data_IF_596568665417
#
_entry.id   IF_596568665417
#
_cell.length_a   1.000
_cell.length_b   1.000
_cell.length_c   1.000
_cell.angle_alpha   90.00
_cell.angle_beta   90.00
_cell.angle_gamma   90.00
#
_symmetry.space_group_name_H-M   'P 1'
#
loop_
_entity.id
_entity.type
_entity.pdbx_description
1 polymer ?
#
# COMPACT_ATOMS: atom_id res chain seq x y z
N UNK A 1 -8.64 -5.90 5.13
CA UNK A 1 -8.59 -6.72 3.90
C UNK A 1 -8.64 -6.14 2.47
N UNK A 2 -8.43 -6.86 1.46
CA UNK A 2 -8.38 -6.49 0.31
C UNK A 2 -9.87 -5.64 -0.10
N UNK A 3 -9.65 -4.74 -0.43
CA UNK A 3 -11.16 -4.79 -1.39
C UNK A 3 -10.86 -3.78 -2.51
N UNK A 4 -12.26 -4.36 -3.48
CA UNK A 4 -12.48 -3.49 -4.56
C UNK A 4 -12.51 -1.99 -4.71
N UNK A 5 -12.09 -1.31 -5.76
CA UNK A 5 -12.66 0.13 -5.79
C UNK A 5 -14.06 0.44 -5.40
N UNK A 6 -14.60 0.06 -5.99
CA UNK A 6 -16.49 0.27 -4.90
C UNK A 6 -16.67 0.51 -4.05
N UNK A 7 -15.67 -0.39 -3.26
CA UNK A 7 -16.03 -0.73 -1.56
C UNK A 7 -15.85 0.60 -1.10
N UNK A 8 -14.47 1.68 -1.44
CA UNK A 8 -14.72 3.08 -1.29
C UNK A 8 -15.22 4.15 -1.82
N UNK A 9 -16.53 3.75 -2.71
CA UNK A 9 -16.77 4.13 -3.29
C UNK A 9 -15.95 5.33 -4.25
N UNK A 10 -16.59 6.71 -4.07
CA UNK A 10 -15.70 8.10 -4.72
C UNK A 10 -14.56 8.86 -3.83
N UNK A 11 -14.38 7.82 -2.56
CA UNK A 11 -14.03 8.73 -1.81
C UNK A 11 -12.27 8.70 -2.26
N UNK A 12 -11.72 9.47 -1.93
CA UNK A 12 -10.16 9.61 -1.77
C UNK A 12 -9.49 9.04 -0.65
N UNK A 13 -8.33 8.16 -1.45
CA UNK A 13 -7.39 7.45 -0.83
C UNK A 13 -5.99 7.96 -0.37
N UNK A 14 -5.54 7.60 0.67
CA UNK A 14 -4.04 7.92 0.81
C UNK A 14 -3.45 7.09 0.28
N UNK A 15 -2.42 6.95 -0.12
CA UNK A 15 -1.55 6.32 -0.84
C UNK A 15 -0.32 5.88 0.22
N UNK A 16 -0.77 4.49 1.05
CA UNK A 16 0.30 3.93 2.27
C UNK A 16 1.38 3.39 2.05
N UNK A 17 1.54 2.71 1.08
CA UNK A 17 2.97 2.04 0.67
C UNK A 17 3.08 1.87 -0.85
N UNK A 18 4.28 1.32 -1.36
CA UNK A 18 4.86 0.86 -2.54
C UNK A 18 4.99 -0.31 -2.17
N UNK A 19 5.01 -1.17 -2.49
CA UNK A 19 4.96 -2.50 -2.18
C UNK A 19 5.65 -2.88 -3.42
N UNK A 20 7.44 -3.15 -3.89
CA UNK A 20 7.92 -3.39 -5.31
C UNK A 20 8.27 -4.60 -5.57
N UNK A 21 7.97 -5.64 -4.40
CA UNK A 21 8.01 -7.03 -4.87
C UNK A 21 6.64 -8.14 -4.69
N UNK A 22 6.90 -9.31 -5.39
CA UNK A 22 5.24 -9.75 -4.55
C UNK A 22 5.26 -9.95 -3.45
N UNK A 23 6.38 -10.57 -3.18
CA UNK A 23 6.86 -11.20 -1.42
C UNK A 23 6.49 -10.36 -0.07
N UNK A 24 6.95 -8.88 -0.73
CA UNK A 24 6.34 -7.68 0.11
C UNK A 24 4.91 -7.21 0.37
N UNK A 25 3.85 -7.28 -0.96
CA UNK A 25 2.86 -7.34 -0.99
C UNK A 25 2.23 -8.14 -0.37
N UNK A 26 2.53 -9.34 -0.78
CA UNK A 26 1.24 -10.18 -0.23
C UNK A 26 1.64 -10.37 1.09
N UNK A 27 2.75 -10.12 2.06
CA UNK A 27 2.76 -10.21 3.66
C UNK A 27 2.01 -8.84 3.84
N UNK A 28 2.48 -7.58 3.21
CA UNK A 28 1.46 -6.45 3.69
C UNK A 28 0.18 -6.72 3.92
N UNK A 29 -0.46 -7.42 1.89
CA UNK A 29 -2.09 -7.79 2.57
C UNK A 29 -2.54 -8.14 3.61
N UNK A 30 -1.31 -9.75 3.90
CA UNK A 30 -1.66 -10.14 5.19
C UNK A 30 -1.79 -9.29 6.60
N UNK A 31 -1.03 -8.59 6.52
CA UNK A 31 -1.00 -7.66 7.98
C UNK A 31 -1.88 -6.88 7.99
N UNK A 32 -1.82 -5.68 7.09
CA UNK A 32 -3.27 -5.05 7.25
C UNK A 32 -4.89 -5.77 7.10
N UNK A 33 -4.60 -7.23 6.95
CA UNK A 33 -6.56 -7.80 6.78
C UNK A 33 -5.97 -8.16 8.31
N UNK A 34 -4.91 -8.98 9.11
CA UNK A 34 -4.95 -9.22 10.70
C UNK A 34 -4.83 -7.92 11.40
N UNK A 35 -4.94 -6.58 10.80
CA UNK A 35 -5.05 -5.40 11.83
C UNK A 35 -6.25 -5.13 11.62
N UNK A 36 -7.21 -5.75 11.00
CA UNK A 36 -8.35 -5.07 10.45
C UNK A 36 -8.80 -3.67 9.58
N UNK A 37 -7.64 -3.89 8.84
CA UNK A 37 -7.51 -2.20 8.07
C UNK A 37 -8.43 -2.88 6.39
N UNK A 38 -8.98 -1.90 6.02
CA UNK A 38 -9.34 -2.05 4.58
C UNK A 38 -8.82 -1.38 3.83
N UNK A 39 -8.00 -1.70 2.74
CA UNK A 39 -7.58 -1.32 2.15
C UNK A 39 -7.60 -1.69 0.30
N UNK A 40 -7.24 -0.99 -0.53
CA UNK A 40 -7.27 -0.97 -2.30
C UNK A 40 -5.93 -1.44 -2.69
N UNK A 41 -5.82 -2.52 -3.64
CA UNK A 41 -3.98 -2.69 -3.83
C UNK A 41 -4.26 -2.27 -5.47
N UNK A 42 -3.78 -1.66 -6.14
CA UNK A 42 -3.58 -0.94 -7.52
C UNK A 42 -2.29 -1.00 -8.47
N UNK A 43 -1.56 -2.43 -9.54
CA UNK A 43 -1.01 -2.28 -9.94
C UNK A 43 -0.71 -0.33 -10.91
N UNK A 44 0.91 -0.15 -10.40
CA UNK A 44 0.73 1.05 -10.99
C UNK A 44 2.43 0.72 -11.37
N UNK A 45 2.93 2.58 -12.18
CA UNK A 45 4.15 2.88 -12.08
C UNK A 45 5.07 3.65 -11.62
N UNK A 46 6.09 2.63 -11.41
CA UNK A 46 7.33 4.27 -10.42
C UNK A 46 8.32 4.34 -11.17
N UNK A 47 9.61 5.53 -10.43
CA UNK A 47 10.78 5.69 -11.16
C UNK A 47 11.24 5.56 -10.21
N UNK A 48 12.24 4.35 -10.32
CA UNK A 48 12.93 4.08 -9.44
C UNK A 48 14.95 4.03 -10.36
N UNK A 49 15.72 3.96 -9.28
CA UNK A 49 17.04 4.60 -9.56
C UNK A 49 17.77 5.57 -9.28
N UNK A 50 18.82 5.29 -9.03
CA UNK A 50 19.86 6.93 -8.86
C UNK A 50 20.11 7.29 -9.84
N UNK A 51 20.99 6.41 -11.04
CA UNK A 51 22.02 6.97 -11.98
C UNK A 51 20.76 6.35 -13.42
N UNK A 52 20.39 5.16 -13.66
CA UNK A 52 19.63 4.56 -14.91
C UNK A 52 17.76 4.80 -14.10
N UNK A 53 17.09 5.93 -14.22
CA UNK A 53 15.74 6.00 -14.07
C UNK A 53 14.92 5.01 -15.25
N UNK A 54 14.46 4.06 -14.45
CA UNK A 54 13.72 3.23 -15.03
C UNK A 54 12.39 3.57 -14.11
N UNK A 55 11.46 3.11 -15.22
CA UNK A 55 9.98 2.79 -14.77
C UNK A 55 9.85 1.42 -14.51
N UNK A 56 9.24 1.18 -13.02
CA UNK A 56 9.12 -0.19 -12.36
C UNK A 56 7.74 0.02 -12.07
N UNK A 57 7.11 -1.48 -12.00
CA UNK A 57 5.52 -1.51 -11.70
C UNK A 57 5.32 -2.20 -9.99
N UNK A 58 4.86 -1.55 -9.30
CA UNK A 58 4.79 -1.80 -7.91
C UNK A 58 3.35 -2.28 -7.69
N UNK A 59 2.84 -2.83 -6.66
CA UNK A 59 1.78 -2.62 -5.53
C UNK A 59 1.37 -1.49 -5.08
N UNK A 60 0.42 -0.58 -5.16
CA UNK A 60 0.09 1.22 -4.22
C UNK A 60 -0.90 0.42 -3.81
N UNK A 61 -0.90 0.37 -2.53
CA UNK A 61 -1.46 0.11 -1.33
C UNK A 61 -2.34 1.50 -1.18
N UNK A 62 -3.45 1.77 -0.77
CA UNK A 62 -4.18 2.79 -0.75
C UNK A 62 -5.12 2.67 0.75
N UNK A 63 -5.28 3.32 1.62
CA UNK A 63 -6.00 2.87 2.19
C UNK A 63 -7.11 4.71 2.78
N UNK A 64 -8.25 4.72 3.55
CA UNK A 64 -8.75 5.39 4.21
C UNK A 64 -8.23 6.40 4.87
N UNK A 65 -7.98 7.76 4.48
CA UNK A 65 -7.35 8.86 4.90
C UNK A 65 -7.81 8.56 7.10
N UNK A 66 -9.06 7.64 6.78
CA UNK A 66 -9.02 8.17 8.44
C UNK A 66 -8.16 7.08 9.19
N UNK A 67 -7.83 5.85 8.46
CA UNK A 67 -6.83 5.04 8.95
C UNK A 67 -5.32 4.89 8.57
N UNK A 68 -5.24 6.23 7.78
CA UNK A 68 -3.42 6.25 7.48
C UNK A 68 -2.54 6.25 8.70
N UNK A 69 -2.83 6.97 9.42
CA UNK A 69 -2.04 6.90 10.23
C UNK A 69 -2.19 5.79 11.77
N UNK A 70 -2.62 5.18 11.55
CA UNK A 70 -2.64 3.57 12.28
C UNK A 70 -2.32 2.34 11.72
N UNK A 71 -2.76 2.82 10.05
CA UNK A 71 -1.82 1.77 9.42
C UNK A 71 -0.34 1.99 9.05
N UNK A 72 -0.02 3.57 9.11
CA UNK A 72 1.62 3.96 9.42
C UNK A 72 2.45 3.15 10.01
N UNK A 73 1.96 3.21 11.49
CA UNK A 73 2.52 2.65 12.61
C UNK A 73 2.05 1.24 13.19
N UNK A 74 1.54 1.03 12.35
CA UNK A 74 1.24 -0.69 12.09
C UNK A 74 2.38 -1.18 11.36
N UNK A 75 2.73 -0.23 9.95
CA UNK A 75 3.80 -0.50 9.20
C UNK A 75 5.08 -0.28 10.08
N UNK A 76 5.49 0.58 10.52
CA UNK A 76 6.87 1.03 11.20
C UNK A 76 7.04 0.16 12.52
N UNK A 77 6.14 -0.36 13.10
CA UNK A 77 6.42 -1.79 13.86
C UNK A 77 6.64 -2.87 12.97
N UNK A 78 6.21 -2.89 12.25
CA UNK A 78 6.93 -4.24 11.48
C UNK A 78 7.79 -3.94 10.42
N UNK A 79 8.98 -2.92 10.59
CA UNK A 79 9.39 -2.79 9.87
C UNK A 79 9.72 -2.40 8.32
N UNK A 80 8.58 -1.69 8.02
CA UNK A 80 8.42 -0.69 6.66
C UNK A 80 8.45 0.25 7.00
N UNK A 81 9.84 0.52 5.81
CA UNK A 81 9.81 2.24 5.75
C UNK A 81 9.01 2.76 5.44
N UNK A 82 8.62 4.48 5.67
CA UNK A 82 7.51 5.15 5.01
C UNK A 82 8.42 6.21 4.15
#
# INVERSE_FOLDING_TARGET
>A
MRREPDFFEDAELDLLYIAKRLKESLNLEELLTASSIEFLVEPDQYVGGLIFRRERTGAFFYVDPGCTETAREILARNGYRL
#
